data_IF_848306905310
#
_entry.id   IF_848306905310
#
_cell.length_a   1.000
_cell.length_b   1.000
_cell.length_c   1.000
_cell.angle_alpha   90.00
_cell.angle_beta   90.00
_cell.angle_gamma   90.00
#
_symmetry.space_group_name_H-M   'P 1'
#
loop_
_entity.id
_entity.type
_entity.pdbx_description
1 polymer ?
#
# COMPACT_ATOMS: atom_id res chain seq x y z
N UNK A 1 -22.84 9.33 27.57
CA UNK A 1 -23.13 8.02 28.56
C UNK A 1 -23.52 7.03 27.13
N UNK A 2 -23.12 6.39 26.64
CA UNK A 2 -23.80 4.97 25.54
C UNK A 2 -22.64 4.34 25.84
N UNK A 3 -22.28 3.34 26.20
CA UNK A 3 -21.89 1.85 26.20
C UNK A 3 -21.22 1.71 24.68
N UNK A 4 -19.90 1.80 25.00
CA UNK A 4 -19.14 1.16 23.12
C UNK A 4 -19.32 0.04 23.58
N UNK A 5 -20.51 -1.26 22.74
CA UNK A 5 -20.31 -2.76 22.56
C UNK A 5 -18.73 -3.10 22.63
N UNK A 6 -17.74 -3.38 23.70
CA UNK A 6 -16.46 -4.27 23.50
C UNK A 6 -16.61 -5.29 23.23
N UNK A 7 -17.52 -6.15 22.93
CA UNK A 7 -17.73 -7.79 22.27
C UNK A 7 -16.68 -7.77 21.34
N UNK A 8 -15.70 -7.64 21.36
CA UNK A 8 -14.52 -8.48 20.05
C UNK A 8 -15.21 -10.18 20.45
N UNK A 9 -15.89 -10.51 19.36
CA UNK A 9 -16.57 -11.53 19.24
C UNK A 9 -14.70 -12.73 18.63
N UNK A 10 -14.80 -13.29 19.30
CA UNK A 10 -13.48 -14.04 19.37
C UNK A 10 -13.79 -14.83 18.61
N UNK A 11 -13.21 -14.95 16.78
CA UNK A 11 -13.60 -15.85 15.43
C UNK A 11 -12.62 -17.03 15.89
N UNK A 12 -13.30 -17.69 16.21
CA UNK A 12 -12.35 -19.61 16.53
C UNK A 12 -11.94 -19.84 15.01
N UNK A 13 -12.50 -19.79 13.75
CA UNK A 13 -12.59 -20.12 12.49
C UNK A 13 -13.09 -19.00 11.37
N UNK A 14 -12.58 -18.68 10.53
CA UNK A 14 -12.88 -17.93 9.45
C UNK A 14 -12.19 -18.88 8.14
N UNK A 15 -13.22 -19.04 7.05
CA UNK A 15 -12.71 -19.44 5.46
C UNK A 15 -13.02 -18.11 4.43
N UNK A 16 -12.51 -18.29 3.64
CA UNK A 16 -11.89 -17.44 2.62
C UNK A 16 -11.58 -18.33 1.23
N UNK A 17 -12.78 -18.13 0.62
CA UNK A 17 -13.11 -18.96 -0.79
C UNK A 17 -13.58 -17.31 -2.05
N UNK A 18 -13.50 -16.25 -1.50
CA UNK A 18 -14.28 -15.09 -2.30
C UNK A 18 -13.67 -14.00 -2.46
N UNK A 19 -13.72 -13.46 -3.40
CA UNK A 19 -13.36 -11.79 -3.26
C UNK A 19 -13.90 -10.89 -2.18
N UNK A 20 -15.49 -11.60 -1.82
CA UNK A 20 -15.89 -10.50 -0.93
C UNK A 20 -15.21 -11.07 0.59
N UNK A 21 -14.70 -12.13 0.50
CA UNK A 21 -14.09 -12.76 1.73
C UNK A 21 -12.81 -11.87 2.06
N UNK A 22 -11.83 -12.15 0.68
CA UNK A 22 -10.84 -11.21 1.08
C UNK A 22 -10.70 -9.71 1.07
N UNK A 23 -12.50 -9.00 0.72
CA UNK A 23 -12.46 -7.65 1.38
C UNK A 23 -12.53 -7.78 2.75
N UNK A 24 -13.76 -8.98 3.53
CA UNK A 24 -13.80 -8.35 4.50
C UNK A 24 -12.40 -8.65 5.36
N UNK A 25 -11.55 -9.52 4.99
CA UNK A 25 -10.52 -9.64 6.09
C UNK A 25 -9.67 -8.06 6.49
N UNK A 26 -9.82 -7.25 5.38
CA UNK A 26 -8.90 -5.93 5.65
C UNK A 26 -9.46 -5.18 6.70
N UNK A 27 -8.97 -4.93 8.11
CA UNK A 27 -9.36 -4.67 9.37
C UNK A 27 -9.74 -5.75 10.08
N UNK A 28 -9.57 -7.00 10.28
CA UNK A 28 -10.11 -7.78 10.82
C UNK A 28 -8.80 -8.39 12.39
N UNK A 29 -8.96 -8.80 13.25
CA UNK A 29 -7.86 -8.88 14.10
C UNK A 29 -8.16 -9.94 14.98
N UNK A 30 -7.34 -11.05 15.26
CA UNK A 30 -7.88 -12.03 16.51
C UNK A 30 -8.21 -12.91 16.47
N UNK A 31 -7.99 -13.53 15.34
CA UNK A 31 -8.59 -14.81 14.47
C UNK A 31 -7.45 -15.89 14.62
N UNK A 32 -7.90 -17.25 15.53
CA UNK A 32 -7.28 -18.11 15.77
C UNK A 32 -7.25 -19.15 14.62
N UNK A 33 -7.64 -19.63 13.85
CA UNK A 33 -7.93 -19.80 12.53
C UNK A 33 -8.24 -19.39 11.74
N UNK A 34 -7.40 -19.54 10.67
CA UNK A 34 -8.42 -18.86 9.09
C UNK A 34 -7.61 -20.34 7.87
N UNK A 35 -8.85 -20.05 7.19
CA UNK A 35 -8.37 -20.93 6.09
C UNK A 35 -8.76 -20.66 4.83
N UNK A 36 -7.38 -20.31 3.63
CA UNK A 36 -7.75 -20.13 2.60
C UNK A 36 -7.99 -21.08 1.38
N UNK A 37 -9.25 -20.86 1.16
CA UNK A 37 -9.41 -22.17 -0.71
C UNK A 37 -8.82 -21.14 -1.80
N UNK A 38 -7.74 -21.77 -1.80
CA UNK A 38 -6.68 -21.49 -3.08
C UNK A 38 -7.03 -21.82 -4.12
N UNK A 39 -8.06 -23.19 -4.05
CA UNK A 39 -8.68 -23.97 -5.62
C UNK A 39 -9.43 -22.87 -5.92
N UNK A 40 -9.83 -21.27 -5.60
CA UNK A 40 -10.53 -20.17 -6.54
C UNK A 40 -9.70 -19.08 -6.57
N UNK A 41 -8.91 -18.49 -5.31
CA UNK A 41 -8.83 -17.50 -5.08
C UNK A 41 -7.40 -17.20 -5.98
N UNK A 42 -6.10 -18.52 -6.13
CA UNK A 42 -5.44 -18.18 -6.58
C UNK A 42 -5.69 -17.82 -8.41
N UNK A 43 -7.13 -18.39 -9.47
CA UNK A 43 -6.97 -17.89 -10.49
C UNK A 43 -7.62 -16.75 -10.76
N UNK A 44 -8.11 -15.84 -9.54
CA UNK A 44 -8.63 -14.83 -9.52
C UNK A 44 -7.53 -13.71 -9.37
N UNK A 45 -6.01 -13.88 -9.06
CA UNK A 45 -4.78 -13.21 -9.28
C UNK A 45 -4.70 -12.87 -7.36
N UNK A 46 -5.26 -12.79 -6.72
CA UNK A 46 -5.88 -12.58 -5.24
C UNK A 46 -5.02 -13.25 -4.39
N UNK A 47 -4.00 -14.05 -4.56
CA UNK A 47 -3.83 -15.11 -3.62
C UNK A 47 -2.88 -14.22 -2.76
N UNK A 48 -1.51 -13.63 -3.30
CA UNK A 48 -0.92 -12.58 -2.44
C UNK A 48 -1.69 -11.69 -1.27
N UNK A 49 -3.00 -10.85 -1.76
CA UNK A 49 -3.06 -10.33 -1.13
C UNK A 49 -4.20 -11.09 -0.26
N UNK A 50 -4.56 -12.11 -0.49
CA UNK A 50 -5.55 -13.05 0.54
C UNK A 50 -4.56 -13.67 1.91
N UNK A 51 -3.51 -13.78 1.51
CA UNK A 51 -2.35 -14.31 2.91
C UNK A 51 -1.99 -13.43 3.40
N UNK A 52 -1.68 -11.90 2.53
CA UNK A 52 -1.45 -10.64 3.50
C UNK A 52 -2.02 -10.45 4.65
N UNK A 53 -3.69 -10.37 3.89
CA UNK A 53 -4.37 -9.70 4.39
C UNK A 53 -5.00 -10.44 5.93
N UNK A 54 -4.71 -12.07 6.07
CA UNK A 54 -5.13 -13.30 7.12
C UNK A 54 -3.59 -13.50 7.78
N UNK A 55 -2.83 -12.89 7.23
CA UNK A 55 -1.81 -12.56 8.28
C UNK A 55 -2.21 -11.56 9.11
N UNK A 56 -2.34 -10.42 8.35
CA UNK A 56 -2.86 -9.43 9.74
C UNK A 56 -4.05 -9.72 10.89
N UNK A 57 -4.80 -10.57 10.06
CA UNK A 57 -5.91 -10.75 10.53
C UNK A 57 -5.70 -12.02 12.10
N UNK A 58 -4.79 -13.20 12.02
CA UNK A 58 -4.86 -13.78 12.61
C UNK A 58 -3.65 -13.36 13.74
N UNK A 59 -3.86 -13.95 14.86
CA UNK A 59 -3.38 -13.89 16.01
C UNK A 59 -2.39 -14.36 15.87
N UNK A 60 -0.99 -13.77 16.70
CA UNK A 60 0.14 -14.66 17.64
C UNK A 60 -0.01 -15.48 18.11
N UNK A 61 0.33 -17.17 17.29
CA UNK A 61 0.32 -18.44 17.78
C UNK A 61 -0.86 -19.20 16.63
N UNK A 62 -1.85 -18.31 16.05
CA UNK A 62 -2.77 -18.71 15.41
C UNK A 62 -2.38 -19.48 13.99
N UNK A 63 -3.30 -20.24 13.45
CA UNK A 63 -2.98 -20.84 11.96
C UNK A 63 -3.29 -19.94 10.75
N UNK A 64 -2.70 -20.32 9.53
CA UNK A 64 -3.33 -20.13 8.25
C UNK A 64 -3.09 -21.41 7.62
N UNK A 65 -4.54 -21.81 7.10
CA UNK A 65 -4.40 -23.26 6.41
C UNK A 65 -4.78 -22.83 5.06
N UNK A 66 -3.64 -23.21 3.89
CA UNK A 66 -3.83 -23.10 2.57
C UNK A 66 -4.41 -24.29 2.05
N UNK A 67 -5.75 -24.55 1.09
CA UNK A 67 -6.05 -25.67 0.75
C UNK A 67 -5.61 -25.81 -1.00
N UNK A 68 -5.62 -26.15 -1.61
CA UNK A 68 -5.38 -26.31 -3.04
C UNK A 68 -4.69 -27.83 -3.45
N UNK A 69 -5.70 -28.67 -3.01
CA UNK A 69 -6.64 -30.26 -3.46
C UNK A 69 -6.18 -29.98 -5.19
N UNK A 70 -6.56 -29.08 -6.10
CA UNK A 70 -6.74 -29.16 -7.48
C UNK A 70 -7.71 -27.96 -8.13
N UNK A 71 -8.33 -28.12 -9.15
CA UNK A 71 -9.29 -27.04 -9.33
C UNK A 71 -10.65 -27.26 -9.04
N UNK A 72 -10.67 -26.06 -8.03
CA UNK A 72 -12.14 -26.00 -7.64
C UNK A 72 -13.45 -25.29 -9.17
N UNK A 73 -12.74 -25.20 -9.93
CA UNK A 73 -13.38 -24.54 -11.37
C UNK A 73 -13.32 -25.41 -12.32
N UNK A 74 -14.41 -25.66 -13.48
CA UNK A 74 -14.39 -26.46 -14.50
C UNK A 74 -13.80 -25.63 -15.64
N UNK A 75 -13.60 -24.13 -15.79
CA UNK A 75 -12.88 -23.63 -16.78
C UNK A 75 -11.38 -23.71 -16.62
N UNK A 76 -10.78 -24.19 -18.34
CA UNK A 76 -8.86 -23.87 -17.84
C UNK A 76 -8.67 -22.29 -17.68
N UNK A 77 -7.86 -21.99 -16.54
CA UNK A 77 -7.28 -20.86 -16.20
C UNK A 77 -6.16 -20.34 -17.86
N UNK A 78 -5.82 -19.70 -18.37
CA UNK A 78 -4.85 -19.58 -19.27
C UNK A 78 -3.27 -19.46 -18.65
N UNK A 79 -3.33 -19.79 -17.31
CA UNK A 79 -2.05 -20.15 -16.43
C UNK A 79 -2.44 -20.62 -15.34
N UNK A 80 -2.12 -22.23 -15.52
CA UNK A 80 -2.41 -23.01 -14.34
C UNK A 80 -1.43 -22.69 -12.86
N UNK A 81 -1.81 -22.34 -12.07
CA UNK A 81 -0.70 -22.46 -10.82
C UNK A 81 -0.58 -23.51 -10.64
N UNK A 82 0.65 -24.78 -10.22
CA UNK A 82 0.37 -25.67 -9.73
C UNK A 82 0.53 -25.83 -8.32
N UNK A 83 -0.06 -26.60 -7.56
CA UNK A 83 0.81 -26.79 -5.70
C UNK A 83 2.24 -26.10 -5.68
N UNK A 84 2.82 -26.38 -6.32
CA UNK A 84 4.25 -26.24 -5.92
C UNK A 84 4.53 -24.90 -6.11
N UNK A 85 3.58 -23.90 -7.50
CA UNK A 85 3.59 -22.61 -7.37
C UNK A 85 3.10 -21.28 -6.05
N UNK A 86 2.06 -22.48 -5.65
CA UNK A 86 1.05 -21.70 -4.53
C UNK A 86 1.93 -22.28 -3.31
N UNK A 87 2.55 -23.38 -3.27
CA UNK A 87 3.83 -23.47 -2.15
C UNK A 87 4.65 -21.96 -2.05
N UNK A 88 5.44 -22.63 -2.88
CA UNK A 88 6.40 -21.04 -3.70
C UNK A 88 6.03 -19.64 -3.12
N UNK A 89 4.45 -19.39 -3.42
CA UNK A 89 3.99 -18.36 -3.03
C UNK A 89 3.45 -18.29 -1.09
N UNK A 90 3.06 -18.98 -0.76
CA UNK A 90 2.68 -19.11 0.87
C UNK A 90 4.03 -18.86 0.85
N UNK A 91 5.21 -19.42 0.98
CA UNK A 91 6.32 -19.73 1.83
C UNK A 91 6.92 -17.77 1.01
N UNK A 92 6.59 -17.15 0.29
CA UNK A 92 7.14 -16.14 0.25
C UNK A 92 6.44 -14.84 1.32
N UNK A 93 5.65 -14.94 0.67
CA UNK A 93 4.23 -14.06 1.53
C UNK A 93 3.76 -14.18 3.29
N UNK A 94 4.07 -15.44 3.20
CA UNK A 94 4.21 -15.49 4.89
C UNK A 94 5.28 -15.82 5.55
N UNK A 95 6.16 -16.66 5.05
CA UNK A 95 7.65 -17.06 5.55
C UNK A 95 8.40 -16.23 6.19
N UNK A 96 7.96 -14.92 6.50
CA UNK A 96 8.48 -13.94 7.46
C UNK A 96 8.01 -13.75 8.74
N UNK A 97 6.66 -14.03 8.93
CA UNK A 97 6.25 -13.68 10.21
C UNK A 97 5.11 -14.91 10.75
N UNK A 98 5.71 -16.53 9.63
CA UNK A 98 4.96 -17.51 10.29
C UNK A 98 6.25 -18.56 9.75
N UNK A 99 5.71 -19.76 10.65
CA UNK A 99 6.75 -21.02 10.61
C UNK A 99 5.40 -22.04 9.69
N UNK A 100 6.15 -23.05 9.05
CA UNK A 100 5.39 -24.01 8.42
C UNK A 100 5.52 -25.54 9.29
N UNK A 101 3.91 -25.42 10.01
CA UNK A 101 3.68 -26.53 11.01
C UNK A 101 3.33 -28.10 9.90
N UNK A 102 2.61 -27.59 8.94
CA UNK A 102 2.36 -28.74 8.15
C UNK A 102 2.56 -28.71 6.65
N UNK A 103 2.73 -29.73 6.25
CA UNK A 103 2.75 -30.00 4.30
C UNK A 103 2.18 -31.00 3.84
N UNK A 104 1.25 -31.57 3.24
CA UNK A 104 0.47 -32.30 2.95
C UNK A 104 0.77 -32.25 1.60
N UNK A 105 1.25 -33.26 0.96
CA UNK A 105 1.50 -33.84 -0.43
C UNK A 105 -0.31 -33.21 -1.35
N UNK A 106 -0.81 -33.96 -0.72
CA UNK A 106 -2.15 -33.98 -1.63
C UNK A 106 -3.02 -32.65 -1.12
N UNK A 107 -2.25 -31.30 -1.27
CA UNK A 107 -2.68 -30.21 -1.38
C UNK A 107 -3.09 -28.99 -0.60
N UNK A 108 -2.34 -29.51 0.97
CA UNK A 108 -2.70 -28.50 2.24
C UNK A 108 -1.30 -28.10 2.99
N UNK A 109 -1.08 -26.76 3.21
CA UNK A 109 -0.15 -26.25 3.37
C UNK A 109 -0.87 -25.35 4.72
N UNK A 110 -0.07 -25.92 6.13
CA UNK A 110 -0.58 -25.25 7.18
C UNK A 110 0.67 -24.15 7.87
N UNK A 111 0.69 -22.75 8.28
CA UNK A 111 1.48 -22.04 8.55
C UNK A 111 0.91 -21.60 10.49
N UNK A 112 1.73 -21.51 10.55
CA UNK A 112 1.69 -20.59 12.34
C UNK A 112 2.49 -19.47 12.20
N UNK A 113 1.48 -18.40 12.74
CA UNK A 113 1.79 -16.90 13.00
C UNK A 113 2.60 -16.69 14.32
N UNK A 114 4.05 -16.70 14.05
CA UNK A 114 5.21 -16.35 14.99
C UNK A 114 5.56 -14.83 15.18
N UNK A 115 5.35 -13.88 14.40
CA UNK A 115 5.82 -12.86 14.51
C UNK A 115 4.40 -12.02 15.57
N UNK A 116 4.74 -11.10 16.73
CA UNK A 116 4.06 -10.37 17.30
C UNK A 116 3.12 -9.74 17.18
N UNK A 117 2.11 -9.15 17.35
CA UNK A 117 1.27 -7.58 16.78
C UNK A 117 2.14 -6.74 16.60
N UNK A 118 1.62 -6.02 15.61
CA UNK A 118 2.73 -4.48 15.29
C UNK A 118 2.22 -3.55 16.26
N UNK A 119 3.09 -3.03 17.43
CA UNK A 119 2.80 -2.16 18.07
C UNK A 119 1.87 -1.01 17.65
N UNK A 120 1.28 -0.17 18.19
CA UNK A 120 0.19 0.92 17.73
C UNK A 120 0.53 2.22 17.27
N UNK A 121 1.96 2.67 17.96
CA UNK A 121 2.21 4.08 18.29
C UNK A 121 2.81 4.46 16.50
N UNK A 122 2.92 5.52 16.50
CA UNK A 122 2.84 6.05 14.93
C UNK A 122 4.15 7.40 14.90
N UNK A 123 4.65 7.11 13.85
CA UNK A 123 5.90 8.16 13.48
C UNK A 123 5.26 8.62 11.83
N UNK A 124 5.12 10.05 11.99
CA UNK A 124 4.64 10.89 10.77
C UNK A 124 6.29 11.26 10.35
N UNK A 125 6.21 11.06 9.03
CA UNK A 125 7.34 12.17 8.61
C UNK A 125 6.95 12.98 7.53
N UNK A 126 7.60 13.80 7.46
CA UNK A 126 7.45 15.12 6.05
C UNK A 126 8.49 15.35 5.65
N UNK A 127 8.07 15.49 3.62
CA UNK A 127 8.88 15.70 3.39
C UNK A 127 8.96 16.88 2.82
N UNK A 128 9.81 18.01 3.29
CA UNK A 128 9.64 19.53 2.84
C UNK A 128 10.73 20.03 2.01
N UNK A 129 10.74 20.56 1.03
CA UNK A 129 11.60 21.59 0.38
C UNK A 129 12.82 22.40 0.83
N UNK A 130 12.31 23.17 1.60
CA UNK A 130 12.81 24.05 2.22
C UNK A 130 12.86 25.74 1.49
N UNK A 131 12.05 25.55 0.71
CA UNK A 131 11.26 26.85 -0.60
C UNK A 131 10.13 27.33 0.51
N UNK A 132 10.04 28.98 0.90
CA UNK A 132 9.39 29.33 1.54
C UNK A 132 8.02 29.44 0.74
N UNK A 133 8.13 29.38 -0.65
CA UNK A 133 6.43 29.16 -1.39
C UNK A 133 5.59 28.06 -0.91
N UNK A 134 6.40 26.90 -0.33
CA UNK A 134 5.71 25.60 0.11
C UNK A 134 5.16 25.68 1.91
N UNK A 135 5.41 26.59 2.43
CA UNK A 135 5.25 27.16 3.58
C UNK A 135 3.79 26.95 3.97
N UNK A 136 2.91 27.77 3.16
CA UNK A 136 1.15 27.51 3.33
C UNK A 136 0.94 26.09 3.10
N UNK A 137 1.10 25.27 2.58
CA UNK A 137 0.86 24.06 2.57
C UNK A 137 1.49 23.11 3.61
N UNK A 138 2.75 23.58 4.47
CA UNK A 138 2.77 22.63 4.75
C UNK A 138 2.68 23.00 6.27
N UNK A 139 2.07 24.38 6.49
CA UNK A 139 1.43 24.54 7.96
C UNK A 139 -0.02 23.91 7.88
N UNK A 140 -0.90 23.51 6.98
CA UNK A 140 -2.00 22.84 7.02
C UNK A 140 -1.82 21.50 6.93
N UNK A 141 -0.08 20.91 6.50
CA UNK A 141 0.00 19.55 6.59
C UNK A 141 0.30 19.42 7.81
N UNK A 142 0.68 20.25 8.93
CA UNK A 142 1.34 19.93 10.45
C UNK A 142 0.60 20.03 11.25
N UNK A 143 -0.92 21.13 10.84
CA UNK A 143 -2.30 21.47 11.84
C UNK A 143 -2.75 19.90 11.63
N UNK A 144 -2.94 19.33 10.15
CA UNK A 144 -3.52 17.83 10.59
C UNK A 144 -2.92 16.65 10.85
N UNK A 145 -1.72 16.75 11.32
CA UNK A 145 -0.93 15.53 11.72
C UNK A 145 -1.11 16.03 13.28
N UNK A 146 -0.54 17.21 13.92
CA UNK A 146 -0.69 17.25 15.47
C UNK A 146 -2.34 17.33 15.85
N UNK A 147 -3.46 17.19 14.88
CA UNK A 147 -4.63 17.03 15.12
C UNK A 147 -4.81 16.03 15.61
N UNK A 148 -4.11 14.84 14.46
CA UNK A 148 -4.31 13.40 15.12
C UNK A 148 -3.97 12.81 16.47
N UNK A 149 -5.31 11.82 17.28
CA UNK A 149 -4.60 11.22 18.54
C UNK A 149 -3.58 10.44 18.68
N UNK A 150 -3.53 9.70 17.71
CA UNK A 150 -2.18 8.60 17.29
C UNK A 150 -1.00 9.36 17.48
N UNK A 151 -0.71 10.84 17.20
CA UNK A 151 0.50 11.56 17.14
C UNK A 151 0.65 12.26 18.45
N UNK A 152 -0.20 12.67 19.46
CA UNK A 152 -0.59 13.74 20.55
C UNK A 152 0.09 12.95 21.58
N UNK A 153 0.35 13.83 22.75
CA UNK A 153 0.82 13.08 24.22
C UNK A 153 1.95 12.52 24.20
N UNK A 154 2.93 12.46 23.53
CA UNK A 154 4.13 11.33 23.60
C UNK A 154 3.30 9.63 22.82
N UNK A 155 2.03 9.76 22.20
CA UNK A 155 2.01 8.49 22.18
C UNK A 155 3.00 8.17 20.37
N UNK A 156 3.53 9.53 19.64
CA UNK A 156 4.05 9.09 18.50
C UNK A 156 5.14 10.27 18.45
N UNK A 157 5.27 10.74 16.83
CA UNK A 157 6.05 11.79 16.83
C UNK A 157 6.07 12.34 15.35
N UNK A 158 6.33 13.27 15.27
CA UNK A 158 6.15 14.20 13.60
C UNK A 158 7.47 15.04 13.39
N UNK A 159 8.55 14.05 12.72
CA UNK A 159 9.52 14.56 11.87
C UNK A 159 9.46 15.04 10.13
N UNK A 160 10.15 16.28 10.34
CA UNK A 160 10.04 16.79 9.00
C UNK A 160 11.55 17.18 8.60
N UNK A 161 12.05 16.78 7.33
CA UNK A 161 12.96 16.03 6.55
C UNK A 161 13.14 16.74 5.65
N UNK A 162 14.13 18.26 5.76
CA UNK A 162 14.25 19.37 4.93
C UNK A 162 15.92 19.74 4.63
N UNK A 163 16.04 20.72 3.58
CA UNK A 163 17.63 20.82 3.84
C UNK A 163 18.23 21.59 5.10
N UNK A 164 19.30 21.91 4.95
CA UNK A 164 19.66 22.43 6.43
C UNK A 164 19.27 24.14 6.73
N UNK A 165 19.68 24.76 5.62
CA UNK A 165 19.25 26.39 5.02
C UNK A 165 17.79 26.54 4.80
N UNK A 166 16.99 25.42 4.51
CA UNK A 166 15.71 25.72 4.15
C UNK A 166 14.46 26.68 4.74
N UNK A 167 14.14 27.69 4.82
CA UNK A 167 13.06 28.18 5.37
C UNK A 167 12.27 27.62 6.51
N UNK A 168 12.64 27.83 7.46
CA UNK A 168 11.81 26.61 8.70
C UNK A 168 10.98 27.93 10.07
N UNK A 169 11.28 29.21 9.71
CA UNK A 169 10.53 29.87 10.88
C UNK A 169 9.34 29.15 11.52
N UNK A 170 8.67 29.18 10.43
CA UNK A 170 7.38 28.84 10.85
C UNK A 170 7.15 27.85 11.73
N UNK A 171 8.32 26.94 12.04
CA UNK A 171 8.25 25.71 12.85
C UNK A 171 7.92 25.60 14.19
N UNK A 172 8.58 27.04 14.62
CA UNK A 172 7.99 27.77 16.25
C UNK A 172 7.06 27.59 16.66
N UNK A 173 5.97 27.59 15.65
CA UNK A 173 4.61 27.21 16.33
C UNK A 173 3.99 26.00 16.18
N UNK A 174 4.87 24.74 16.28
CA UNK A 174 4.73 23.53 15.86
C UNK A 174 6.01 22.73 17.34
N UNK A 175 5.78 23.11 18.57
CA UNK A 175 6.72 22.72 19.56
C UNK A 175 7.11 21.15 19.56
N UNK A 176 5.67 20.38 19.07
CA UNK A 176 6.27 18.82 19.53
C UNK A 176 6.72 18.37 18.36
N UNK A 177 7.18 19.50 17.11
CA UNK A 177 7.24 18.37 15.24
C UNK A 177 8.74 18.93 15.56
N UNK A 178 9.47 17.63 15.10
CA UNK A 178 11.44 17.78 15.48
C UNK A 178 11.54 18.05 13.77
N UNK A 179 12.61 18.69 13.30
CA UNK A 179 13.35 19.24 12.43
C UNK A 179 14.53 18.15 11.74
N UNK A 180 14.38 17.41 11.25
CA UNK A 180 15.66 16.51 10.26
C UNK A 180 16.39 17.45 9.47
N UNK A 181 16.97 18.23 9.77
CA UNK A 181 18.42 18.73 8.21
C UNK A 181 18.94 17.74 7.95
N UNK A 182 18.61 17.78 6.24
CA UNK A 182 19.85 16.66 5.38
C UNK A 182 19.68 17.42 4.34
N UNK A 183 21.54 17.54 4.22
CA UNK A 183 21.88 17.96 3.13
C UNK A 183 22.69 16.61 2.18
N UNK A 184 22.91 16.67 1.20
CA UNK A 184 23.85 15.71 0.14
C UNK A 184 22.78 14.89 -0.66
N UNK A 185 21.56 15.08 -0.65
CA UNK A 185 20.01 14.78 -1.77
C UNK A 185 20.27 15.09 -3.04
N UNK A 186 21.47 15.61 -3.66
CA UNK A 186 21.31 15.87 -4.35
C UNK A 186 23.00 15.09 -5.24
N UNK A 187 22.71 14.03 -6.06
CA UNK A 187 23.99 14.04 -6.86
C UNK A 187 25.12 14.47 -7.41
N UNK A 188 26.11 14.05 -7.85
CA UNK A 188 27.39 15.10 -8.69
C UNK A 188 26.73 15.83 -9.86
N UNK A 189 25.99 15.23 -10.05
CA UNK A 189 25.07 15.57 -11.49
C UNK A 189 23.60 16.77 -11.11
N UNK A 190 23.47 17.37 -9.97
CA UNK A 190 22.48 18.28 -9.59
C UNK A 190 21.10 17.72 -9.64
N UNK A 191 21.07 16.15 -9.38
CA UNK A 191 19.72 15.23 -9.46
C UNK A 191 19.28 14.52 -8.20
N UNK A 192 18.30 15.54 -8.01
CA UNK A 192 17.66 14.81 -6.65
C UNK A 192 17.19 14.17 -6.72
N UNK A 193 17.79 13.46 -5.41
CA UNK A 193 17.97 11.75 -4.95
C UNK A 193 16.85 11.67 -3.54
N UNK A 194 15.24 11.90 -4.15
CA UNK A 194 14.36 11.74 -3.56
C UNK A 194 14.14 10.31 -2.40
N UNK A 195 14.68 9.74 -2.98
CA UNK A 195 14.88 7.92 -2.56
C UNK A 195 15.72 7.97 -1.72
N UNK A 196 16.78 8.65 -1.80
CA UNK A 196 17.70 8.85 -0.11
C UNK A 196 16.91 9.60 0.57
N UNK A 197 16.44 10.89 0.52
CA UNK A 197 15.86 10.99 1.61
C UNK A 197 14.87 10.80 1.94
N UNK A 198 14.02 10.34 1.41
CA UNK A 198 12.98 9.39 2.03
C UNK A 198 14.06 8.21 3.07
N UNK A 199 14.47 7.69 2.82
CA UNK A 199 15.29 6.64 3.21
C UNK A 199 16.00 7.13 4.64
N UNK A 200 16.63 8.42 4.81
CA UNK A 200 17.28 9.22 5.87
C UNK A 200 15.94 9.21 6.93
N UNK A 201 14.89 9.83 6.10
CA UNK A 201 13.85 10.51 6.77
C UNK A 201 13.58 8.70 7.83
N UNK A 202 12.95 7.98 6.86
CA UNK A 202 12.58 6.81 7.59
C UNK A 202 13.38 6.22 8.87
N UNK A 203 14.85 6.34 8.39
CA UNK A 203 15.55 5.57 9.06
C UNK A 203 15.27 6.82 10.79
N UNK A 204 14.82 7.79 10.77
CA UNK A 204 15.35 8.36 12.00
C UNK A 204 14.14 8.57 12.65
N UNK A 205 12.87 7.52 11.77
CA UNK A 205 11.40 7.00 12.64
C UNK A 205 11.93 6.11 13.39
N UNK A 206 11.42 6.40 14.86
CA UNK A 206 11.41 5.54 15.77
C UNK A 206 10.05 4.47 15.87
N UNK A 207 9.07 4.54 15.64
CA UNK A 207 8.00 3.74 15.66
C UNK A 207 7.42 2.73 14.18
N UNK A 208 7.25 1.72 14.77
CA UNK A 208 6.81 0.38 13.74
C UNK A 208 5.95 1.12 12.70
N UNK A 209 4.98 1.48 13.15
CA UNK A 209 3.80 2.07 11.72
C UNK A 209 3.89 3.96 11.53
N UNK A 210 4.86 3.65 10.08
CA UNK A 210 4.94 5.01 9.83
C UNK A 210 3.86 5.52 8.91
N UNK A 211 3.78 7.06 8.55
CA UNK A 211 3.17 7.52 7.67
C UNK A 211 4.09 8.50 7.15
N UNK A 212 4.37 8.31 5.79
CA UNK A 212 5.74 9.53 5.21
C UNK A 212 4.66 10.14 3.93
N UNK A 213 4.56 11.47 4.18
CA UNK A 213 3.72 12.41 3.65
C UNK A 213 4.84 13.53 2.61
N UNK A 214 4.45 13.98 1.46
CA UNK A 214 5.08 14.99 1.32
C UNK A 214 4.20 16.38 1.65
N UNK A 215 4.82 17.65 1.99
CA UNK A 215 3.91 19.21 2.48
C UNK A 215 2.66 18.97 2.24
N UNK A 216 2.10 18.42 1.12
CA UNK A 216 0.85 19.23 0.22
C UNK A 216 -0.12 18.26 0.43
N UNK A 217 0.01 17.03 1.12
CA UNK A 217 -0.86 16.26 1.55
C UNK A 217 -1.07 16.40 3.21
N UNK A 218 -2.62 16.49 2.99
CA UNK A 218 -3.39 16.98 4.71
C UNK A 218 -4.54 15.89 4.65
N UNK A 219 -4.15 15.10 6.12
CA UNK A 219 -4.59 13.87 6.43
C UNK A 219 -6.25 14.44 6.98
N UNK A 220 -7.39 13.71 7.04
CA UNK A 220 -8.56 13.80 7.80
C UNK A 220 -7.95 13.63 8.86
N UNK A 221 -8.96 14.16 9.77
CA UNK A 221 -8.99 14.17 11.43
C UNK A 221 -8.91 13.05 12.19
N UNK A 222 -8.96 12.19 11.51
CA UNK A 222 -9.53 10.04 11.56
C UNK A 222 -8.57 9.73 10.85
N UNK A 223 -8.13 9.91 10.25
CA UNK A 223 -6.68 9.07 9.18
C UNK A 223 -5.81 7.62 9.39
N UNK A 224 -5.45 8.63 11.03
CA UNK A 224 -4.64 7.03 11.38
C UNK A 224 -5.22 6.24 12.40
N UNK A 225 -6.23 6.63 12.58
CA UNK A 225 -7.28 5.56 13.10
C UNK A 225 -7.66 4.95 12.22
N UNK A 226 -8.33 5.50 11.72
CA UNK A 226 -8.95 4.50 10.26
C UNK A 226 -8.06 3.58 9.64
N UNK A 227 -6.58 3.79 10.09
CA UNK A 227 -5.38 2.50 9.20
C UNK A 227 -5.76 1.63 9.99
N UNK A 228 -5.71 0.01 9.03
CA UNK A 228 -5.78 -1.02 10.13
C UNK A 228 -4.57 -1.38 10.59
N UNK A 229 -5.00 -2.16 11.75
CA UNK A 229 -3.73 -2.53 12.59
C UNK A 229 -2.53 -2.66 12.26
N UNK A 230 -2.87 -4.06 11.37
CA UNK A 230 -1.50 -4.36 10.28
C UNK A 230 -1.87 -4.61 9.07
N UNK A 231 -0.19 -3.78 8.43
CA UNK A 231 -0.18 -3.41 7.13
C UNK A 231 0.70 -3.89 6.72
N UNK A 232 1.67 -3.91 5.47
CA UNK A 232 2.87 -4.08 4.66
C UNK A 232 2.96 -2.63 4.36
N UNK A 233 2.19 -1.84 3.37
CA UNK A 233 2.25 -0.82 2.23
C UNK A 233 0.67 -0.72 1.87
N UNK A 234 0.32 0.66 2.65
CA UNK A 234 -1.01 1.43 2.02
C UNK A 234 -1.05 2.82 1.75
N UNK A 235 -1.60 2.98 0.57
CA UNK A 235 -1.90 4.43 0.11
C UNK A 235 -3.05 4.81 0.87
N UNK A 236 -3.44 5.70 1.78
CA UNK A 236 -4.68 7.02 1.90
C UNK A 236 -5.22 6.92 0.61
N UNK A 237 -6.88 7.13 1.08
CA UNK A 237 -7.43 7.04 -0.15
C UNK A 237 -7.75 8.84 -0.03
N UNK A 238 -7.04 9.26 -1.30
CA UNK A 238 -6.44 10.93 -1.29
C UNK A 238 -7.45 11.18 -2.61
N UNK A 239 -8.18 12.42 -1.96
CA UNK A 239 -9.14 13.13 -2.82
C UNK A 239 -8.06 14.78 -3.42
N UNK A 240 -8.69 15.02 -4.63
CA UNK A 240 -8.19 16.58 -4.84
C UNK A 240 -9.13 17.16 -5.23
N UNK A 241 -9.31 18.45 -4.62
CA UNK A 241 -10.36 19.45 -4.61
C UNK A 241 -9.99 20.22 -6.30
N UNK A 242 -11.02 20.08 -6.95
CA UNK A 242 -11.28 20.91 -8.20
C UNK A 242 -11.33 22.39 -7.66
N UNK A 243 -10.93 23.35 -8.58
CA UNK A 243 -11.47 24.70 -8.41
C UNK A 243 -12.91 24.86 -8.71
N UNK A 244 -14.03 24.06 -8.93
CA UNK A 244 -15.09 24.14 -8.70
C UNK A 244 -15.47 23.59 -7.13
N UNK A 245 -14.87 23.45 -6.57
CA UNK A 245 -14.57 23.03 -4.68
C UNK A 245 -15.07 21.27 -4.55
N UNK A 246 -15.36 20.84 -6.26
CA UNK A 246 -15.80 18.91 -5.97
C UNK A 246 -14.64 18.63 -5.94
N UNK A 247 -14.63 17.25 -5.04
CA UNK A 247 -13.21 16.16 -4.88
C UNK A 247 -13.15 15.86 -5.73
N UNK A 248 -11.84 14.92 -6.69
CA UNK A 248 -11.82 14.01 -7.16
C UNK A 248 -11.21 13.06 -6.74
N UNK A 249 -11.24 11.57 -7.13
CA UNK A 249 -10.06 10.87 -6.56
C UNK A 249 -9.08 10.82 -6.96
N UNK A 250 -7.73 11.29 -6.45
CA UNK A 250 -6.26 11.33 -6.78
C UNK A 250 -5.38 10.05 -7.13
N UNK A 251 -4.56 9.84 -7.35
CA UNK A 251 -3.43 9.09 -7.72
C UNK A 251 -3.14 8.46 -6.58
N UNK A 252 -4.15 7.24 -5.44
CA UNK A 252 -3.70 6.67 -4.20
C UNK A 252 -2.88 5.85 -4.66
N UNK A 253 -3.50 4.78 -5.42
CA UNK A 253 -3.00 3.16 -5.77
C UNK A 253 -2.77 2.62 -7.30
N UNK A 254 -2.13 1.99 -7.81
CA UNK A 254 -2.37 2.21 -9.59
C UNK A 254 -1.33 0.83 -9.67
N UNK A 255 -1.17 -0.19 -10.66
CA UNK A 255 -0.80 -1.31 -10.88
C UNK A 255 0.83 -1.34 -11.66
N UNK A 256 1.47 -2.03 -11.23
CA UNK A 256 2.73 -2.22 -12.22
C UNK A 256 2.71 -3.70 -12.92
N UNK A 257 3.59 -3.44 -13.94
CA UNK A 257 3.69 -4.82 -15.00
C UNK A 257 3.93 -6.19 -14.18
N UNK A 258 3.52 -7.22 -14.61
CA UNK A 258 3.80 -8.77 -13.78
C UNK A 258 5.32 -8.12 -13.85
N UNK A 259 5.75 -9.10 -12.75
CA UNK A 259 7.44 -9.17 -12.73
C UNK A 259 7.74 -10.21 -13.72
N UNK A 260 7.42 -10.78 -14.86
CA UNK A 260 8.20 -11.31 -15.57
C UNK A 260 9.81 -11.67 -15.80
N UNK A 261 10.46 -12.96 -15.32
CA UNK A 261 11.85 -12.75 -15.86
C UNK A 261 12.06 -12.11 -17.19
N UNK A 262 13.30 -11.11 -17.52
CA UNK A 262 13.55 -10.39 -18.50
C UNK A 262 12.31 -9.55 -19.13
N UNK A 263 11.50 -9.22 -18.66
CA UNK A 263 10.64 -7.86 -19.45
C UNK A 263 11.43 -6.31 -18.51
N UNK A 264 11.70 -5.35 -18.98
CA UNK A 264 11.27 -4.31 -18.27
C UNK A 264 10.37 -4.10 -17.94
N UNK A 265 10.21 -3.59 -16.65
CA UNK A 265 9.02 -3.28 -15.72
C UNK A 265 8.66 -2.01 -16.09
N UNK A 266 6.97 -1.51 -16.78
CA UNK A 266 7.13 -0.50 -17.13
C UNK A 266 5.52 -0.18 -15.93
N UNK A 267 5.12 1.34 -15.98
CA UNK A 267 3.99 1.97 -15.24
C UNK A 267 3.00 0.94 -16.13
N UNK A 268 1.82 0.31 -15.73
CA UNK A 268 0.45 0.45 -16.12
C UNK A 268 -0.38 1.76 -15.39
N UNK A 269 -0.95 2.22 -16.30
CA UNK A 269 -1.46 3.75 -16.08
C UNK A 269 -2.87 3.05 -15.51
N UNK A 270 -2.86 2.40 -15.25
CA UNK A 270 -4.34 1.75 -14.37
C UNK A 270 -4.71 2.44 -13.01
N UNK A 271 -5.01 3.10 -12.57
CA UNK A 271 -4.86 4.03 -11.42
C UNK A 271 -6.48 3.67 -10.83
N UNK A 272 -6.50 3.26 -9.28
CA UNK A 272 -7.71 3.10 -8.97
C UNK A 272 -8.88 3.81 -9.38
N UNK A 273 -8.69 5.08 -9.68
CA UNK A 273 -9.87 6.05 -10.10
C UNK A 273 -10.47 5.83 -11.43
N UNK A 274 -9.80 4.69 -11.76
CA UNK A 274 -10.30 4.03 -13.35
C UNK A 274 -10.86 2.76 -13.45
N UNK A 275 -10.89 2.41 -12.39
CA UNK A 275 -11.60 1.24 -11.74
C UNK A 275 -12.79 1.09 -11.36
N UNK A 276 -13.55 0.28 -12.02
CA UNK A 276 -15.33 0.06 -11.81
C UNK A 276 -15.30 0.08 -10.43
N UNK A 277 -15.79 1.22 -9.19
CA UNK A 277 -16.49 1.11 -8.37
C UNK A 277 -15.21 1.47 -7.34
N UNK A 278 -14.24 1.78 -8.06
CA UNK A 278 -12.71 1.88 -7.08
C UNK A 278 -12.40 1.00 -6.47
N UNK A 279 -12.42 -0.16 -6.23
CA UNK A 279 -12.54 -1.55 -5.86
C UNK A 279 -10.92 -2.03 -6.02
N UNK A 280 -10.37 -1.58 -4.59
CA UNK A 280 -8.50 -2.03 -5.15
C UNK A 280 -8.19 -3.40 -5.55
N UNK A 281 -9.29 -4.45 -4.88
CA UNK A 281 -9.00 -5.85 -5.14
C UNK A 281 -8.93 -6.54 -6.75
N UNK A 282 -9.60 -5.45 -7.57
CA UNK A 282 -9.58 -5.52 -8.86
C UNK A 282 -8.43 -4.74 -9.57
N UNK A 283 -7.82 -4.36 -9.08
CA UNK A 283 -6.44 -4.05 -9.33
C UNK A 283 -5.45 -4.92 -8.98
N UNK A 284 -5.03 -5.66 -7.85
CA UNK A 284 -5.02 -7.15 -7.63
C UNK A 284 -4.85 -8.39 -8.24
N UNK A 285 -6.17 -8.41 -8.84
CA UNK A 285 -6.28 -9.28 -9.68
C UNK A 285 -5.73 -9.35 -10.66
N UNK A 286 -5.16 -8.11 -11.34
CA UNK A 286 -4.43 -7.95 -12.81
C UNK A 286 -3.03 -7.53 -12.51
N UNK A 287 -2.61 -7.60 -11.38
CA UNK A 287 -1.27 -7.88 -11.14
C UNK A 287 -0.73 -6.50 -9.84
N UNK A 288 0.74 -6.77 -9.46
CA UNK A 288 0.96 -6.24 -8.25
C UNK A 288 0.77 -4.34 -8.47
N UNK A 289 0.48 -3.99 -8.03
CA UNK A 289 0.22 -2.89 -6.94
C UNK A 289 1.01 -1.99 -6.65
N UNK A 290 1.18 -0.60 -7.01
CA UNK A 290 2.22 0.15 -5.91
C UNK A 290 1.49 1.92 -5.54
N UNK A 291 1.99 2.29 -4.54
CA UNK A 291 1.03 3.77 -4.48
C UNK A 291 1.99 4.73 -4.77
N UNK A 292 1.89 5.81 -5.08
CA UNK A 292 2.06 7.44 -4.79
C UNK A 292 2.94 7.72 -4.29
N UNK A 293 4.62 7.81 -4.44
CA UNK A 293 5.23 8.12 -2.93
C UNK A 293 4.76 9.63 -2.42
N UNK A 294 3.56 10.77 -2.79
CA UNK A 294 3.23 11.67 -2.09
C UNK A 294 2.56 11.18 -0.96
N UNK A 295 2.42 10.07 -0.51
CA UNK A 295 1.44 9.71 0.94
C UNK A 295 1.76 7.94 0.58
N UNK A 296 2.40 7.87 1.96
CA UNK A 296 2.26 6.39 2.42
C UNK A 296 2.03 6.17 3.54
N UNK A 297 1.04 5.33 3.94
CA UNK A 297 1.63 4.33 5.48
C UNK A 297 2.53 3.33 4.73
N UNK A 298 3.62 2.77 5.77
CA UNK A 298 4.08 1.75 5.75
C UNK A 298 4.75 1.49 6.98
N UNK A 299 5.19 -0.10 7.19
CA UNK A 299 5.82 -0.87 8.48
C UNK A 299 6.75 0.00 8.58
N UNK A 300 7.41 -0.58 9.73
CA UNK A 300 9.58 -0.64 9.55
C UNK A 300 9.71 -1.95 9.19
N UNK A 301 9.37 -3.13 9.24
CA UNK A 301 9.49 -4.38 8.71
C UNK A 301 9.98 -4.37 7.21
N UNK A 302 8.89 -3.64 6.54
CA UNK A 302 8.80 -3.64 5.25
C UNK A 302 9.72 -2.90 4.82
N UNK A 303 10.71 -1.81 5.21
CA UNK A 303 11.79 -0.64 5.25
C UNK A 303 13.08 -1.50 5.34
N UNK A 304 12.87 -1.88 6.40
CA UNK A 304 14.50 -2.50 6.65
C UNK A 304 14.67 -3.82 5.87
N UNK A 305 13.90 -4.40 5.27
CA UNK A 305 13.81 -5.45 4.34
C UNK A 305 14.10 -5.12 2.93
N UNK A 306 13.62 -3.94 2.58
CA UNK A 306 13.62 -3.36 1.19
C UNK A 306 13.34 -1.93 1.22
N UNK A 307 14.61 -1.78 1.51
CA UNK A 307 14.80 0.32 1.32
C UNK A 307 14.63 0.59 -0.15
N UNK A 308 14.42 2.13 -0.33
CA UNK A 308 14.55 2.40 -1.53
C UNK A 308 15.63 2.62 -2.12
N UNK A 309 15.84 2.72 -3.57
CA UNK A 309 17.46 2.67 -4.02
C UNK A 309 17.56 3.93 -3.91
N UNK A 310 18.94 4.48 -3.24
CA UNK A 310 19.15 5.52 -3.09
C UNK A 310 19.95 6.20 -4.42
N UNK A 311 19.86 5.32 -5.32
CA UNK A 311 20.55 6.11 -6.71
C UNK A 311 19.15 6.88 -7.59
N UNK A 312 18.33 6.63 -7.29
CA UNK A 312 17.08 7.16 -8.02
C UNK A 312 16.68 8.59 -7.27
N UNK A 313 16.81 8.93 -8.80
CA UNK A 313 16.14 10.86 -8.81
C UNK A 313 14.94 10.70 -8.38
N UNK A 314 14.06 12.09 -8.08
CA UNK A 314 12.86 12.35 -8.49
C UNK A 314 12.11 12.02 -9.61
N UNK A 315 11.56 11.92 -9.93
CA UNK A 315 10.27 10.72 -11.25
C UNK A 315 11.00 9.81 -12.16
N UNK A 316 12.00 9.26 -11.60
CA UNK A 316 12.66 8.29 -11.89
C UNK A 316 12.05 6.77 -11.65
N UNK A 317 10.67 6.78 -11.46
CA UNK A 317 10.18 5.70 -10.95
C UNK A 317 10.46 5.01 -9.84
N UNK A 318 10.96 5.79 -8.68
CA UNK A 318 11.08 5.29 -7.19
C UNK A 318 9.98 4.20 -6.76
N UNK A 319 9.15 4.77 -6.40
CA UNK A 319 7.61 3.75 -6.00
C UNK A 319 7.71 3.00 -6.59
N UNK A 320 7.47 2.77 -7.92
CA UNK A 320 7.33 1.84 -8.80
C UNK A 320 8.44 0.54 -8.34
N UNK A 321 9.91 1.20 -8.24
CA UNK A 321 10.71 -0.16 -8.21
C UNK A 321 10.64 -0.15 -7.08
N UNK A 322 10.74 0.42 -5.94
CA UNK A 322 10.35 -0.30 -4.22
C UNK A 322 9.08 -0.88 -4.22
N UNK A 323 8.03 -0.62 -4.12
CA UNK A 323 6.91 -1.53 -4.31
C UNK A 323 7.09 -2.92 -5.03
N UNK A 324 7.81 -3.33 -6.38
CA UNK A 324 8.02 -3.87 -6.64
C UNK A 324 8.75 -5.00 -6.20
N UNK A 325 9.94 -4.84 -5.63
CA UNK A 325 11.13 -5.24 -4.51
C UNK A 325 10.49 -5.34 -3.09
N UNK A 326 9.44 -4.79 -2.70
CA UNK A 326 8.23 -5.05 -1.90
C UNK A 326 7.97 -6.28 -1.70
N UNK A 327 7.02 -6.23 -3.04
CA UNK A 327 6.30 -7.44 -3.51
C UNK A 327 7.10 -8.52 -4.12
N UNK A 328 8.33 -8.97 -4.51
CA UNK A 328 9.41 -9.86 -4.66
C UNK A 328 9.69 -10.47 -3.13
N UNK A 329 9.53 -9.29 -2.74
CA UNK A 329 10.06 -9.72 -0.86
C UNK A 329 9.21 -10.32 -0.12
N UNK A 330 7.39 -10.57 -0.41
CA UNK A 330 6.93 -10.73 0.15
C UNK A 330 5.59 -10.03 0.71
N UNK A 331 5.74 -8.86 0.48
CA UNK A 331 5.01 -7.71 1.10
C UNK A 331 3.77 -7.43 0.26
N UNK A 332 2.40 -6.65 0.00
CA UNK A 332 1.82 -5.82 -0.60
C UNK A 332 1.60 -4.53 -0.20
N UNK A 333 1.23 -4.02 -1.55
CA UNK A 333 0.66 -2.26 -1.98
C UNK A 333 -0.20 -2.74 -1.61
N UNK A 334 -1.32 -1.66 -0.93
CA UNK A 334 -3.06 -1.87 -1.23
C UNK A 334 -3.62 -0.10 -0.48
N UNK A 335 -4.89 -0.06 -0.49
CA UNK A 335 -5.15 0.82 -0.26
C UNK A 335 -6.04 0.60 0.59
N UNK A 336 -5.38 2.05 1.97
CA UNK A 336 -6.54 2.35 2.90
C UNK A 336 -7.86 3.03 2.40
N UNK A 337 -8.74 1.86 2.39
CA UNK A 337 -9.99 3.10 1.67
C UNK A 337 -10.99 4.33 2.83
N UNK A 338 -10.84 3.53 4.09
CA UNK A 338 -11.17 4.13 4.91
C UNK A 338 -10.40 5.81 4.97
N UNK A 339 -9.27 5.42 5.42
CA UNK A 339 -8.18 6.61 5.77
C UNK A 339 -7.86 7.52 4.75
N UNK A 340 -8.94 8.63 4.74
CA UNK A 340 -9.01 9.87 3.91
C UNK A 340 -8.07 11.46 4.00
N UNK A 341 -7.34 11.27 2.91
CA UNK A 341 -6.47 12.73 2.75
C UNK A 341 -6.91 13.43 1.61
N UNK A 342 -6.38 14.38 1.72
CA UNK A 342 -6.26 15.57 0.43
C UNK A 342 -5.05 16.50 -0.08
N UNK A 343 -4.86 16.40 -1.12
CA UNK A 343 -3.54 16.95 -2.07
C UNK A 343 -4.36 18.31 -2.28
N UNK A 344 -2.99 19.23 -1.77
CA UNK A 344 -3.36 20.57 -1.85
C UNK A 344 -2.86 21.28 -3.57
N UNK A 345 -1.90 20.47 -4.22
CA UNK A 345 -1.62 20.58 -5.24
C UNK A 345 -1.86 19.65 -6.62
N UNK A 346 -1.45 19.60 -7.58
CA UNK A 346 -2.08 18.53 -8.29
C UNK A 346 -0.42 18.00 -9.58
N UNK A 347 0.04 16.82 -9.41
CA UNK A 347 0.71 16.20 -10.21
C UNK A 347 0.06 16.68 -11.90
N UNK A 348 -1.31 17.19 -11.79
CA UNK A 348 -1.90 16.56 -13.41
C UNK A 348 -1.81 17.94 -13.90
N UNK A 349 -2.26 18.50 -14.93
CA UNK A 349 -2.55 19.98 -15.23
C UNK A 349 -4.15 19.65 -16.05
N UNK A 350 -4.46 20.42 -15.21
CA UNK A 350 -6.68 20.50 -15.62
C UNK A 350 -6.10 20.52 -16.83
N UNK A 351 -6.32 19.61 -17.48
CA UNK A 351 -7.21 19.66 -18.59
C UNK A 351 -8.32 19.40 -18.92
N UNK A 352 -8.94 20.90 -19.39
CA UNK A 352 -10.34 21.96 -20.04
C UNK A 352 -11.49 20.60 -20.84
N UNK A 353 -11.53 19.44 -20.48
CA UNK A 353 -12.43 18.54 -20.98
C UNK A 353 -13.42 18.38 -20.26
N UNK A 354 -14.91 18.68 -20.36
CA UNK A 354 -16.06 18.53 -19.92
C UNK A 354 -15.65 17.36 -19.06
N UNK A 355 -16.70 17.00 -17.98
CA UNK A 355 -16.26 16.14 -17.06
C UNK A 355 -16.69 14.44 -17.35
N UNK A 356 -18.22 15.20 -18.34
CA UNK A 356 -18.82 14.04 -18.61
C UNK A 356 -18.12 12.75 -19.59
N UNK A 357 -17.19 13.79 -20.77
CA UNK A 357 -16.46 13.09 -21.62
C UNK A 357 -15.23 12.37 -21.13
N UNK A 358 -14.55 13.31 -20.15
CA UNK A 358 -12.70 12.87 -19.34
C UNK A 358 -13.66 11.47 -18.96
N UNK A 359 -14.91 11.29 -18.33
CA UNK A 359 -15.08 9.94 -17.78
C UNK A 359 -15.33 9.71 -18.63
N UNK A 360 -15.91 9.64 -19.35
CA UNK A 360 -16.24 8.42 -20.88
C UNK A 360 -15.10 7.75 -21.14
N UNK A 361 -14.12 8.90 -21.66
CA UNK A 361 -12.91 8.34 -22.18
C UNK A 361 -11.81 7.53 -21.32
N UNK A 362 -12.27 7.91 -19.87
CA UNK A 362 -11.53 7.52 -18.59
C UNK A 362 -11.99 6.08 -18.29
N UNK A 363 -13.21 5.85 -18.64
CA UNK A 363 -13.93 4.22 -18.56
C UNK A 363 -13.57 3.77 -19.99
N UNK A 364 -13.99 4.12 -20.83
CA UNK A 364 -13.07 3.42 -22.33
C UNK A 364 -11.81 3.10 -22.20
N UNK A 365 -11.04 3.77 -21.58
CA UNK A 365 -9.75 3.64 -21.41
C UNK A 365 -9.23 2.59 -20.37
N UNK A 366 -10.11 2.15 -19.21
CA UNK A 366 -9.92 1.57 -17.95
C UNK A 366 -10.85 0.19 -18.81
N UNK A 367 -11.31 -0.09 -19.23
CA UNK A 367 -11.67 -1.07 -19.75
C UNK A 367 -11.47 -1.93 -20.85
N UNK A 368 -10.43 -1.05 -21.64
CA UNK A 368 -9.56 -1.16 -22.87
C UNK A 368 -8.24 -1.85 -22.18
N UNK A 369 -7.84 -1.00 -21.66
CA UNK A 369 -6.87 -1.76 -20.52
C UNK A 369 -7.04 -2.68 -19.37
N UNK A 370 -8.46 -3.21 -19.29
CA UNK A 370 -8.96 -4.24 -18.28
C UNK A 370 -8.78 -5.31 -19.38
N UNK A 371 -9.46 -5.36 -20.30
CA UNK A 371 -9.65 -6.12 -21.58
C UNK A 371 -8.32 -6.64 -22.15
N UNK A 372 -7.27 -5.15 -22.91
CA UNK A 372 -5.89 -5.95 -23.45
C UNK A 372 -5.19 -6.56 -22.04
N UNK A 373 -5.17 -6.40 -20.79
CA UNK A 373 -4.65 -7.57 -19.96
C UNK A 373 -4.99 -8.25 -19.95
N UNK A 374 -6.58 -8.51 -20.42
CA UNK A 374 -6.51 -10.49 -20.35
C UNK A 374 -6.68 -11.07 -21.76
N UNK A 375 -6.71 -10.16 -23.12
CA UNK A 375 -6.44 -10.83 -24.32
C UNK A 375 -5.04 -10.62 -24.32
N UNK A 376 -3.92 -10.48 -23.84
CA UNK A 376 -2.49 -10.39 -23.97
C UNK A 376 -2.23 -12.14 -23.23
N UNK A 377 -3.06 -12.33 -22.49
CA UNK A 377 -2.84 -13.63 -22.27
C UNK A 377 -3.63 -14.78 -23.14
N UNK A 378 -4.03 -14.65 -24.10
CA UNK A 378 -5.19 -15.26 -25.44
C UNK A 378 -3.79 -15.40 -26.14
N UNK A 379 -3.27 -14.34 -26.62
CA UNK A 379 -2.07 -14.53 -27.65
C UNK A 379 -1.13 -14.64 -27.01
N UNK A 380 -0.45 -15.62 -26.90
CA UNK A 380 1.06 -16.04 -27.40
C UNK A 380 0.61 -17.31 -28.26
N UNK A 381 1.62 -17.08 -29.49
CA UNK A 381 1.73 -18.57 -30.44
C UNK A 381 2.49 -19.60 -29.53
N UNK A 382 1.67 -20.74 -29.50
CA UNK A 382 3.04 -21.72 -29.44
C UNK A 382 3.77 -21.57 -30.17
N UNK A 383 5.21 -20.98 -29.32
CA UNK A 383 6.64 -21.52 -30.19
C UNK A 383 7.08 -22.98 -29.35
N UNK A 384 7.03 -23.82 -30.69
CA UNK A 384 7.30 -25.22 -30.18
C UNK A 384 8.98 -25.25 -30.17
#
# INVERSE_FOLDING_TARGET
MTEVDDQAKHVTSLHVATWDDVRRLQGMTGIEALIIDARTIKFDGLLPVALRRAFAAVMPGGHITIVDEGRGRSEPPVLDLTFNQVRQTVLKFLGHGCELVKLDPAGRITMQRTQPALPQAWSAGVMYSGMAAEEPTMRHCLDALVAQPELAGGKGEIVVCGPYDGHRTFLADYPTVRYLAVDEVEDGHGRFLLAKKKNILVDNLTHARMVVLHARVVLAPDALARVPAEFDILAPNIARIRRNGSAEAYMSLAQIDRPWPGYMLRRRTLMLRDVRGCDPLRLHAAGPCYVDGGAVFVTRPVFDRCRMDDRLGWAEGEDVDWCMRAFLSGFVSDLAIEARATSLTSKWTDHTLPGSVEQLARRATGLVQQWRGRLRHIARPSLR
#
